data_IF_103113442921
#
_entry.id   IF_103113442921
#
_cell.length_a   1.000
_cell.length_b   1.000
_cell.length_c   1.000
_cell.angle_alpha   90.00
_cell.angle_beta   90.00
_cell.angle_gamma   90.00
#
_symmetry.space_group_name_H-M   'P 1'
#
loop_
_entity.id
_entity.type
_entity.pdbx_description
1 polymer ?
#
# COMPACT_ATOMS: atom_id res chain seq x y z
N UNK A 1 -13.32 -58.29 -40.94
CA UNK A 1 -13.66 -56.65 -40.88
C UNK A 1 -13.24 -56.61 -39.64
N UNK A 2 -11.83 -56.38 -39.48
CA UNK A 2 -11.36 -56.15 -37.92
C UNK A 2 -11.61 -54.75 -37.61
N UNK A 3 -12.79 -54.10 -36.24
CA UNK A 3 -12.55 -53.30 -35.83
C UNK A 3 -11.29 -52.06 -35.65
N UNK A 4 -11.50 -50.96 -36.59
CA UNK A 4 -10.08 -49.87 -36.28
C UNK A 4 -11.06 -48.87 -35.13
N UNK A 5 -11.72 -49.18 -33.82
CA UNK A 5 -12.34 -48.31 -33.36
C UNK A 5 -11.24 -48.44 -32.24
N UNK A 6 -10.38 -48.80 -31.84
CA UNK A 6 -9.69 -48.88 -30.46
C UNK A 6 -8.62 -47.90 -30.80
N UNK A 7 -8.20 -47.26 -31.97
CA UNK A 7 -6.96 -46.25 -31.67
C UNK A 7 -7.56 -44.78 -31.59
N UNK A 8 -8.72 -44.63 -32.21
CA UNK A 8 -9.30 -43.59 -32.06
C UNK A 8 -9.69 -43.03 -31.03
N UNK A 9 -10.81 -44.04 -29.96
CA UNK A 9 -11.01 -44.18 -28.81
C UNK A 9 -10.05 -43.69 -27.84
N UNK A 10 -8.55 -44.27 -27.86
CA UNK A 10 -7.49 -43.76 -27.37
C UNK A 10 -7.08 -42.60 -27.38
N UNK A 11 -7.06 -42.07 -28.59
CA UNK A 11 -6.39 -40.62 -28.89
C UNK A 11 -7.21 -40.07 -28.41
N UNK A 12 -8.71 -40.15 -28.09
CA UNK A 12 -9.62 -39.06 -27.53
C UNK A 12 -9.90 -38.88 -26.55
N UNK A 13 -9.51 -40.10 -25.91
CA UNK A 13 -9.43 -40.38 -24.26
C UNK A 13 -7.73 -39.46 -23.78
N UNK A 14 -6.84 -39.65 -24.79
CA UNK A 14 -5.83 -38.90 -24.24
C UNK A 14 -5.83 -37.37 -24.33
N UNK A 15 -6.65 -36.72 -25.47
CA UNK A 15 -6.96 -35.66 -25.67
C UNK A 15 -7.94 -34.66 -24.37
N UNK A 16 -8.58 -35.65 -24.34
CA UNK A 16 -9.42 -34.94 -23.09
C UNK A 16 -8.82 -35.01 -21.68
N UNK A 17 -7.94 -35.83 -21.55
CA UNK A 17 -7.08 -35.67 -20.62
C UNK A 17 -6.06 -35.05 -20.36
N UNK A 18 -5.46 -34.45 -21.11
CA UNK A 18 -4.27 -33.64 -21.32
C UNK A 18 -5.57 -32.09 -21.52
N UNK A 19 -6.69 -32.36 -22.00
CA UNK A 19 -7.16 -30.71 -22.00
C UNK A 19 -7.64 -30.33 -20.47
N UNK A 20 -8.07 -31.40 -19.69
CA UNK A 20 -8.76 -31.61 -18.41
C UNK A 20 -7.21 -31.27 -17.50
N UNK A 21 -6.33 -31.86 -17.61
CA UNK A 21 -4.82 -31.22 -16.80
C UNK A 21 -4.73 -30.06 -17.10
N UNK A 22 -4.37 -28.87 -18.23
CA UNK A 22 -4.36 -27.85 -18.65
C UNK A 22 -5.46 -27.23 -18.01
N UNK A 23 -6.56 -27.23 -18.10
CA UNK A 23 -7.69 -26.59 -16.96
C UNK A 23 -7.63 -26.45 -15.70
N UNK A 24 -6.92 -27.60 -15.01
CA UNK A 24 -7.06 -28.16 -13.78
C UNK A 24 -5.59 -26.76 -13.20
N UNK A 25 -4.84 -27.03 -14.52
CA UNK A 25 -3.49 -26.13 -14.08
C UNK A 25 -3.52 -24.92 -13.98
N UNK A 26 -4.68 -24.33 -14.90
CA UNK A 26 -5.07 -22.69 -15.00
C UNK A 26 -5.92 -22.69 -13.65
N UNK A 27 -6.89 -23.32 -13.40
CA UNK A 27 -7.38 -23.10 -11.86
C UNK A 27 -6.86 -23.23 -11.10
N UNK A 28 -6.29 -23.64 -11.04
CA UNK A 28 -4.82 -23.64 -9.61
C UNK A 28 -4.38 -22.62 -9.65
N UNK A 29 -3.36 -22.02 -10.80
CA UNK A 29 -2.78 -20.89 -11.04
C UNK A 29 -3.41 -19.50 -10.97
N UNK A 30 -4.69 -19.66 -11.27
CA UNK A 30 -5.74 -18.37 -11.02
C UNK A 30 -6.25 -18.77 -9.42
N UNK A 31 -6.15 -19.66 -9.09
CA UNK A 31 -6.75 -19.50 -7.43
C UNK A 31 -5.46 -18.96 -6.90
N UNK A 32 -4.59 -19.18 -6.76
CA UNK A 32 -3.27 -18.65 -6.29
C UNK A 32 -2.95 -18.07 -6.58
N UNK A 33 -3.21 -16.99 -7.88
CA UNK A 33 -3.02 -15.61 -8.03
C UNK A 33 -4.41 -14.36 -7.41
N UNK A 34 -5.46 -15.00 -7.33
CA UNK A 34 -6.61 -14.53 -6.31
C UNK A 34 -6.22 -14.32 -5.19
N UNK A 35 -5.85 -15.79 -4.62
CA UNK A 35 -5.93 -15.59 -3.00
C UNK A 35 -4.26 -14.87 -2.19
N UNK A 36 -3.51 -14.51 -3.54
CA UNK A 36 -2.02 -13.60 -3.27
C UNK A 36 -2.78 -12.08 -2.96
N UNK A 37 -3.60 -11.90 -4.32
CA UNK A 37 -4.09 -10.71 -4.46
C UNK A 37 -4.80 -10.20 -3.28
N UNK A 38 -5.60 -10.92 -2.49
CA UNK A 38 -6.41 -10.42 -1.46
C UNK A 38 -5.99 -10.70 -0.28
N UNK A 39 -4.61 -11.26 0.22
CA UNK A 39 -3.71 -11.00 1.34
C UNK A 39 -3.09 -9.28 0.85
N UNK A 40 -2.79 -8.83 -0.11
CA UNK A 40 -2.38 -7.10 -0.28
C UNK A 40 -2.78 -6.17 -0.31
N UNK A 41 -4.47 -6.58 -0.23
CA UNK A 41 -5.30 -5.44 0.08
C UNK A 41 -5.25 -4.47 1.19
N UNK A 42 -5.51 -5.29 2.32
CA UNK A 42 -5.35 -4.46 3.61
C UNK A 42 -3.94 -3.70 3.81
N UNK A 43 -3.30 -4.04 3.20
CA UNK A 43 -1.55 -3.25 2.81
C UNK A 43 -2.05 -2.21 2.28
N UNK A 44 -2.51 -2.35 1.18
CA UNK A 44 -2.82 -1.23 0.30
C UNK A 44 -3.69 -0.46 0.43
N UNK A 45 -4.45 -0.80 2.08
CA UNK A 45 -5.82 0.66 2.00
C UNK A 45 -4.83 1.61 3.42
N UNK A 46 -3.83 0.52 4.33
CA UNK A 46 -3.17 1.69 4.61
C UNK A 46 -2.15 2.45 4.54
N UNK A 47 -1.39 2.35 3.20
CA UNK A 47 -0.70 3.31 2.27
C UNK A 47 -1.38 4.00 1.46
N UNK A 48 -2.58 4.03 0.92
CA UNK A 48 -3.52 4.67 0.53
C UNK A 48 -4.37 5.83 1.61
N UNK A 49 -4.11 5.40 2.66
CA UNK A 49 -4.87 6.24 3.42
C UNK A 49 -3.87 6.91 4.38
N UNK A 50 -2.64 6.87 4.79
CA UNK A 50 -1.60 7.44 4.79
C UNK A 50 -1.27 8.92 3.71
N UNK A 51 -1.01 8.37 2.32
CA UNK A 51 -0.75 9.47 0.81
C UNK A 51 -1.89 10.14 1.26
N UNK A 52 -3.57 10.08 1.57
CA UNK A 52 -4.76 10.84 1.45
C UNK A 52 -4.59 11.80 2.60
N UNK A 53 -4.07 11.33 4.14
CA UNK A 53 -3.79 12.39 4.91
C UNK A 53 -2.95 13.46 4.60
N UNK A 54 -1.70 13.01 4.20
CA UNK A 54 -0.49 13.89 4.00
C UNK A 54 -0.76 14.68 2.57
N UNK A 55 -2.22 14.27 1.74
CA UNK A 55 -1.83 15.11 0.63
C UNK A 55 -3.41 16.27 1.26
N UNK A 56 -4.05 16.33 1.90
CA UNK A 56 -5.06 16.38 2.37
C UNK A 56 -4.30 18.05 3.32
N UNK A 57 -3.05 17.34 4.21
CA UNK A 57 -2.25 18.68 5.07
C UNK A 57 -1.59 19.38 4.09
N UNK A 58 -1.38 18.64 2.69
CA UNK A 58 -0.21 19.65 1.96
C UNK A 58 -1.11 20.12 0.90
N UNK A 59 -2.23 19.77 0.79
CA UNK A 59 -3.42 20.81 -0.08
C UNK A 59 -4.42 22.12 0.99
N UNK A 60 -3.85 22.03 2.42
CA UNK A 60 -4.63 23.23 3.16
C UNK A 60 -3.42 23.71 3.77
N UNK A 61 -1.54 23.45 3.50
CA UNK A 61 -0.82 24.07 3.57
C UNK A 61 -0.30 23.93 5.49
N UNK A 62 -0.75 23.01 6.34
CA UNK A 62 -0.62 22.43 7.72
C UNK A 62 1.04 22.34 7.65
N UNK A 63 1.08 21.83 6.77
CA UNK A 63 2.70 20.87 6.41
C UNK A 63 3.60 22.27 6.88
N UNK A 64 3.42 23.55 5.99
CA UNK A 64 3.98 24.82 5.80
C UNK A 64 4.09 25.62 6.77
N UNK A 65 3.05 25.16 7.78
CA UNK A 65 3.14 25.66 8.99
C UNK A 65 4.68 25.61 9.91
N UNK A 66 5.12 24.42 9.73
CA UNK A 66 5.96 23.77 10.62
C UNK A 66 5.67 24.14 12.17
N UNK A 67 4.30 24.38 12.54
CA UNK A 67 4.39 24.07 14.18
C UNK A 67 3.42 22.82 14.62
N UNK A 68 4.53 22.37 15.40
CA UNK A 68 4.55 20.91 15.62
C UNK A 68 3.27 20.65 16.50
N UNK A 69 2.36 21.06 16.95
CA UNK A 69 1.24 20.97 17.78
C UNK A 69 0.20 20.92 16.90
N UNK A 70 0.13 21.69 15.90
CA UNK A 70 -1.18 22.09 14.91
C UNK A 70 -1.03 20.79 13.59
N UNK A 71 0.48 20.40 13.20
CA UNK A 71 0.70 19.19 12.64
C UNK A 71 0.37 17.90 12.87
N UNK A 72 0.61 17.87 14.40
CA UNK A 72 0.43 16.42 15.16
C UNK A 72 -2.09 16.42 15.32
N UNK A 73 -1.97 17.61 15.70
CA UNK A 73 -3.22 17.29 16.09
C UNK A 73 -3.99 17.10 14.66
N UNK A 74 -4.05 17.94 13.75
CA UNK A 74 -4.76 17.72 12.12
C UNK A 74 -4.23 16.29 12.15
N UNK A 75 -3.02 15.76 12.16
CA UNK A 75 -2.82 14.51 11.54
C UNK A 75 -3.68 13.07 12.36
N UNK A 76 -4.21 13.49 13.94
CA UNK A 76 -5.00 12.51 14.64
C UNK A 76 -6.35 13.34 14.13
N UNK A 77 -7.05 14.30 14.19
CA UNK A 77 -8.29 14.39 13.59
C UNK A 77 -8.63 13.37 12.21
N UNK A 78 -7.84 13.58 11.60
CA UNK A 78 -7.57 12.77 10.03
C UNK A 78 -7.34 11.14 10.29
N UNK A 79 -6.71 10.88 11.23
CA UNK A 79 -6.51 9.51 11.17
C UNK A 79 -7.32 8.68 11.77
N UNK A 80 -7.96 7.55 10.96
CA UNK A 80 -8.99 6.80 11.51
C UNK A 80 -8.48 5.96 12.23
N UNK A 81 -9.70 5.61 13.60
CA UNK A 81 -9.46 5.13 15.28
C UNK A 81 -8.25 3.82 14.98
N UNK A 82 -8.44 2.73 13.81
CA UNK A 82 -8.17 1.71 13.77
C UNK A 82 -6.39 1.28 13.47
N UNK A 83 -6.01 2.83 13.03
CA UNK A 83 -4.58 3.23 12.04
C UNK A 83 -3.75 3.81 13.57
N UNK A 84 -2.64 3.31 13.71
CA UNK A 84 -1.79 4.37 14.27
C UNK A 84 -0.16 5.07 13.85
N UNK A 85 0.41 6.10 13.89
CA UNK A 85 1.11 6.53 13.12
C UNK A 85 2.09 7.31 13.51
N UNK A 86 3.49 7.10 13.00
CA UNK A 86 4.69 7.66 13.55
C UNK A 86 5.11 8.81 12.14
N UNK A 87 5.10 9.66 12.40
CA UNK A 87 5.67 10.86 11.74
C UNK A 87 6.86 11.78 11.40
N UNK A 88 8.25 11.97 10.84
CA UNK A 88 8.76 12.68 10.64
C UNK A 88 8.62 13.88 9.78
N UNK A 89 9.20 14.89 10.07
CA UNK A 89 8.97 15.91 9.24
C UNK A 89 10.34 16.66 9.09
N UNK A 90 11.42 16.57 7.69
CA UNK A 90 12.47 17.35 8.07
C UNK A 90 12.03 18.36 7.05
N UNK A 91 12.99 19.68 7.47
CA UNK A 91 12.78 21.00 6.57
C UNK A 91 14.55 21.24 6.27
N UNK A 92 14.51 22.12 4.89
CA UNK A 92 16.03 22.73 4.55
C UNK A 92 16.54 23.90 5.48
N UNK A 93 15.68 24.16 5.94
CA UNK A 93 16.27 25.30 7.38
C UNK A 93 16.85 24.22 8.37
N UNK A 94 16.71 23.09 8.75
CA UNK A 94 17.22 22.58 9.62
C UNK A 94 16.00 22.22 10.79
N UNK A 95 14.65 22.10 10.44
CA UNK A 95 13.77 21.95 11.72
C UNK A 95 13.21 20.94 11.19
N UNK A 96 13.22 19.52 12.55
CA UNK A 96 13.07 18.56 12.57
C UNK A 96 11.56 18.46 13.48
N UNK A 97 10.63 18.16 13.20
CA UNK A 97 9.45 17.55 13.59
C UNK A 97 9.17 15.89 13.74
N UNK A 98 9.04 15.35 15.13
CA UNK A 98 8.90 14.13 15.42
C UNK A 98 7.41 14.05 15.89
N UNK A 99 6.60 12.92 15.69
CA UNK A 99 5.51 12.36 17.20
C UNK A 99 4.83 11.52 16.22
N UNK A 100 3.79 10.33 17.25
CA UNK A 100 3.45 9.20 17.29
C UNK A 100 3.76 8.44 17.75
N UNK A 101 3.42 7.09 17.71
CA UNK A 101 3.49 6.00 18.17
C UNK A 101 4.95 4.98 17.54
N UNK A 102 5.49 4.22 18.52
CA UNK A 102 6.61 3.24 18.39
C UNK A 102 6.09 2.64 17.38
N UNK A 103 7.08 2.44 16.11
CA UNK A 103 7.22 1.63 14.58
C UNK A 103 7.10 0.10 15.16
N UNK A 104 6.19 -0.80 15.41
CA UNK A 104 6.23 -1.98 15.81
C UNK A 104 6.95 -2.79 14.65
N UNK A 105 7.50 -3.59 15.49
CA UNK A 105 8.75 -4.75 15.03
C UNK A 105 7.59 -6.22 14.28
N UNK A 106 6.43 -6.24 14.75
CA UNK A 106 5.63 -7.66 14.80
C UNK A 106 4.61 -7.79 13.83
N UNK A 107 4.36 -6.32 12.98
CA UNK A 107 3.49 -6.36 11.76
C UNK A 107 3.41 -5.83 10.40
N UNK A 108 2.78 -5.62 9.69
CA UNK A 108 3.11 -4.72 8.25
C UNK A 108 3.25 -3.23 8.54
N UNK A 109 3.69 -2.83 8.35
CA UNK A 109 4.17 -1.39 8.34
C UNK A 109 4.24 -0.69 6.75
N UNK A 110 3.21 -0.03 6.47
CA UNK A 110 3.77 1.13 5.31
C UNK A 110 3.79 2.06 5.70
N UNK A 111 4.92 2.68 4.90
CA UNK A 111 5.52 3.56 5.01
C UNK A 111 5.34 4.66 3.53
N UNK A 112 5.12 5.68 3.74
CA UNK A 112 5.44 6.76 2.70
C UNK A 112 6.56 8.28 2.57
N UNK A 113 6.61 9.30 1.59
CA UNK A 113 7.09 9.71 1.35
C UNK A 113 6.65 10.99 0.66
N UNK A 114 6.79 12.00 1.55
CA UNK A 114 5.98 13.69 0.85
C UNK A 114 7.04 14.91 0.87
N UNK A 115 7.19 15.27 -0.31
CA UNK A 115 7.89 16.71 -0.71
C UNK A 115 7.16 17.70 -0.55
N UNK A 116 7.19 18.67 -0.10
CA UNK A 116 6.35 19.72 0.05
C UNK A 116 7.64 21.24 -0.14
N UNK A 117 7.17 22.24 -1.03
CA UNK A 117 7.65 23.46 -0.96
C UNK A 117 7.23 24.63 -0.62
N UNK A 118 7.39 25.73 0.99
CA UNK A 118 7.09 26.91 1.30
C UNK A 118 7.63 28.05 0.96
N UNK A 119 6.88 28.76 -0.11
CA UNK A 119 7.54 29.63 -0.36
C UNK A 119 7.25 31.12 0.60
N UNK A 120 8.04 31.50 1.20
CA UNK A 120 7.95 32.77 1.49
C UNK A 120 8.52 34.05 0.83
N UNK A 121 8.25 35.50 0.43
CA UNK A 121 8.83 36.33 0.00
C UNK A 121 9.98 36.44 -0.46
N UNK A 122 11.01 36.21 0.49
CA UNK A 122 12.22 35.71 0.29
C UNK A 122 13.04 34.85 0.42
N UNK A 123 12.18 33.40 0.67
CA UNK A 123 12.86 32.41 1.28
C UNK A 123 12.04 31.15 0.86
N UNK A 124 12.58 30.04 -0.39
CA UNK A 124 11.84 28.81 -0.44
C UNK A 124 12.98 27.77 0.91
N UNK A 125 11.66 26.87 1.26
CA UNK A 125 12.08 26.03 2.06
C UNK A 125 11.44 25.14 1.67
N UNK A 126 12.30 23.68 1.75
CA UNK A 126 11.78 22.35 0.94
C UNK A 126 11.70 21.47 2.20
N UNK A 127 10.31 21.00 2.20
CA UNK A 127 9.96 19.81 3.31
C UNK A 127 10.10 18.73 2.80
N UNK A 128 10.35 17.20 3.72
CA UNK A 128 10.23 16.21 3.68
C UNK A 128 9.83 15.45 4.48
N UNK A 129 8.10 14.74 4.63
CA UNK A 129 8.00 14.27 5.45
C UNK A 129 7.65 12.82 4.96
N UNK A 130 7.91 12.00 6.05
CA UNK A 130 7.85 10.40 5.93
C UNK A 130 6.87 10.15 7.18
N UNK A 131 6.50 9.53 6.81
CA UNK A 131 5.59 8.44 7.82
C UNK A 131 5.63 6.90 7.52
N UNK A 132 5.10 6.32 8.88
CA UNK A 132 4.90 4.91 9.10
C UNK A 132 3.61 4.65 9.81
N UNK A 133 2.79 3.98 9.23
CA UNK A 133 1.18 4.12 9.56
C UNK A 133 0.93 1.96 9.44
N UNK A 134 0.30 2.31 10.90
CA UNK A 134 0.14 0.63 10.79
C UNK A 134 -1.20 -0.04 11.42
N UNK A 135 -2.21 -1.13 11.74
CA UNK A 135 -3.17 -1.13 12.50
C UNK A 135 -2.82 -1.26 13.47
N UNK A 136 -3.62 -0.56 14.96
CA UNK A 136 -3.46 -0.84 16.34
C UNK A 136 -3.72 -2.68 16.50
#
# INVERSE_FOLDING_TARGET
>A
MKLQFGNKAIIFTIDVLVGLIIAISFLTVSYLYLTKSTNDLPNLSVLRTGDDIFSVMDYDNDLQTLDSSHIQDTTYDLLPDHYDIYVNITSSDGKIINFGGNIPDDRFVASGKRYSVKINQNTTTYLTSRYWMWLK
#
